data_IF_650661470040
#
_entry.id   IF_650661470040
#
_cell.length_a   1.000
_cell.length_b   1.000
_cell.length_c   1.000
_cell.angle_alpha   90.00
_cell.angle_beta   90.00
_cell.angle_gamma   90.00
#
_symmetry.space_group_name_H-M   'P 1'
#
loop_
_entity.id
_entity.type
_entity.pdbx_description
1 polymer ?
#
# COMPACT_ATOMS: atom_id res chain seq x y z
N UNK A 1 3.33 -16.60 -19.39
CA UNK A 1 3.92 -15.57 -18.50
C UNK A 1 3.21 -14.45 -19.09
N UNK A 2 2.21 -13.92 -19.97
CA UNK A 2 1.20 -12.45 -19.93
C UNK A 2 0.21 -12.90 -18.90
N UNK A 3 -0.37 -13.85 -19.16
CA UNK A 3 -1.41 -14.43 -18.47
C UNK A 3 -1.26 -14.03 -16.79
N UNK A 4 -0.05 -14.51 -16.00
CA UNK A 4 0.11 -14.44 -14.64
C UNK A 4 0.32 -12.65 -14.37
N UNK A 5 1.35 -12.09 -15.42
CA UNK A 5 1.29 -10.68 -15.43
C UNK A 5 0.17 -9.72 -14.88
N UNK A 6 -1.09 -9.80 -15.98
CA UNK A 6 -2.24 -9.61 -15.95
C UNK A 6 -3.16 -10.00 -14.86
N UNK A 7 -2.98 -11.26 -14.39
CA UNK A 7 -3.78 -11.75 -12.92
C UNK A 7 -2.99 -10.84 -11.85
N UNK A 8 -1.66 -10.88 -11.68
CA UNK A 8 -0.83 -10.10 -10.38
C UNK A 8 -0.85 -8.78 -10.67
N UNK A 9 -0.79 -7.74 -11.51
CA UNK A 9 -1.60 -6.19 -11.78
C UNK A 9 -2.58 -6.09 -11.69
N UNK A 10 -3.95 -7.13 -11.97
CA UNK A 10 -5.31 -6.71 -11.33
C UNK A 10 -5.07 -7.28 -9.95
N UNK A 11 -4.80 -8.66 -9.33
CA UNK A 11 -4.33 -8.21 -7.81
C UNK A 11 -4.04 -7.46 -6.85
N UNK A 12 -3.00 -6.83 -7.49
CA UNK A 12 -2.64 -5.28 -6.76
C UNK A 12 -3.34 -4.25 -6.87
N UNK A 13 -3.65 -4.32 -8.41
CA UNK A 13 -4.71 -3.21 -8.80
C UNK A 13 -6.26 -2.94 -7.31
N UNK A 14 -6.57 -4.31 -7.50
CA UNK A 14 -7.61 -4.49 -6.26
C UNK A 14 -6.78 -4.80 -4.98
N UNK A 15 -6.16 -4.63 -4.64
CA UNK A 15 -5.78 -4.50 -3.44
C UNK A 15 -5.75 -2.83 -2.70
N UNK A 16 -4.88 -1.93 -3.99
CA UNK A 16 -4.63 -1.00 -3.66
C UNK A 16 -5.95 0.40 -4.07
N UNK A 17 -7.10 -0.20 -4.73
CA UNK A 17 -8.21 0.50 -5.53
C UNK A 17 -9.15 -0.76 -4.87
N UNK A 18 -9.28 -1.27 -3.45
CA UNK A 18 -10.47 -1.91 -3.13
C UNK A 18 -11.15 -0.75 -2.20
N UNK A 19 -12.23 -1.61 -1.97
CA UNK A 19 -13.46 -0.26 -1.41
C UNK A 19 -13.28 0.49 -0.15
N UNK A 20 -11.50 -0.16 0.93
CA UNK A 20 -11.50 0.94 1.59
C UNK A 20 -11.05 2.16 0.79
N UNK A 21 -10.14 2.20 0.22
CA UNK A 21 -8.80 2.86 -0.65
C UNK A 21 -9.69 3.64 -1.57
N UNK A 22 -11.14 3.19 -1.99
CA UNK A 22 -11.99 3.80 -3.04
C UNK A 22 -12.54 4.74 -2.38
N UNK A 23 -13.45 4.49 -1.03
CA UNK A 23 -14.28 5.67 -0.70
C UNK A 23 -13.97 6.58 0.70
N UNK A 24 -12.37 5.95 1.28
CA UNK A 24 -12.13 6.64 2.40
C UNK A 24 -11.55 8.26 1.47
N UNK A 25 -10.64 8.27 0.65
CA UNK A 25 -10.80 9.75 0.23
C UNK A 25 -11.90 10.59 -0.01
N UNK A 26 -12.95 10.13 -0.78
CA UNK A 26 -13.53 10.92 -0.98
C UNK A 26 -14.48 11.38 0.31
N UNK A 27 -14.61 10.10 1.42
CA UNK A 27 -14.73 10.49 2.89
C UNK A 27 -14.26 11.67 3.58
N UNK A 28 -13.15 11.63 3.47
CA UNK A 28 -11.82 12.58 4.33
C UNK A 28 -12.49 13.71 3.66
N UNK A 29 -12.27 14.01 2.42
CA UNK A 29 -12.35 15.32 1.61
C UNK A 29 -13.67 16.17 1.81
N UNK A 30 -14.72 15.22 2.02
CA UNK A 30 -16.33 15.06 2.69
C UNK A 30 -16.17 15.77 4.16
N UNK A 31 -15.19 14.85 4.65
CA UNK A 31 -15.17 15.90 6.06
C UNK A 31 -14.36 16.78 6.38
N UNK A 32 -13.09 17.17 5.22
CA UNK A 32 -12.36 18.49 5.05
C UNK A 32 -12.44 19.52 5.10
N UNK A 33 -13.70 19.83 4.61
CA UNK A 33 -14.96 20.83 4.27
C UNK A 33 -14.07 21.23 2.73
N UNK A 34 -13.62 22.51 3.19
CA UNK A 34 -12.69 23.60 2.13
C UNK A 34 -11.81 22.62 1.74
N UNK A 35 -11.12 22.14 2.45
CA UNK A 35 -9.93 21.65 1.87
C UNK A 35 -10.04 20.03 1.21
N UNK A 36 -11.12 20.14 1.06
CA UNK A 36 -11.55 18.50 0.32
C UNK A 36 -10.52 18.06 -0.52
N UNK A 37 -9.85 18.85 -1.70
CA UNK A 37 -8.67 18.04 -2.34
C UNK A 37 -7.67 18.16 -1.69
N UNK A 38 -7.26 18.70 -0.80
CA UNK A 38 -5.67 18.53 0.15
C UNK A 38 -6.13 16.86 0.76
N UNK A 39 -7.21 17.11 1.23
CA UNK A 39 -7.51 16.08 2.14
C UNK A 39 -7.52 14.75 1.18
N UNK A 40 -7.97 14.63 0.25
CA UNK A 40 -7.94 13.88 -0.65
C UNK A 40 -6.65 12.81 -1.35
N UNK A 41 -5.82 13.93 -1.64
CA UNK A 41 -4.51 14.37 -1.95
C UNK A 41 -3.64 13.56 -0.95
N UNK A 42 -3.58 14.10 0.53
CA UNK A 42 -3.44 13.41 1.43
C UNK A 42 -3.34 12.15 1.74
N UNK A 43 -4.34 11.92 1.62
CA UNK A 43 -4.13 10.03 1.59
C UNK A 43 -4.44 9.09 0.66
N UNK A 44 -4.39 9.94 -0.37
CA UNK A 44 -3.93 8.95 -1.79
C UNK A 44 -2.09 9.02 -1.68
N UNK A 45 -1.67 9.86 -1.45
CA UNK A 45 -0.33 9.80 -1.02
C UNK A 45 0.36 9.19 0.37
N UNK A 46 0.18 9.00 1.25
CA UNK A 46 0.15 8.54 2.80
C UNK A 46 -0.31 7.19 2.26
N UNK A 47 -1.93 6.99 2.36
CA UNK A 47 -2.40 5.57 2.47
C UNK A 47 -2.16 4.71 0.99
N UNK A 48 -2.41 5.15 -0.14
CA UNK A 48 -1.92 4.37 -1.48
C UNK A 48 -0.57 4.36 -2.04
N UNK A 49 -0.27 5.70 -2.20
CA UNK A 49 1.43 5.80 -2.97
C UNK A 49 2.03 5.03 -2.22
N UNK A 50 2.28 5.19 -0.87
CA UNK A 50 3.71 4.86 -0.25
C UNK A 50 3.33 3.33 -0.18
N UNK A 51 2.52 2.98 0.10
CA UNK A 51 2.44 1.35 0.06
C UNK A 51 2.56 0.79 -1.05
N UNK A 52 2.40 1.51 -2.11
CA UNK A 52 2.11 1.07 -3.77
C UNK A 52 3.74 1.15 -3.87
N UNK A 53 4.63 1.68 -3.60
CA UNK A 53 6.17 2.28 -3.50
C UNK A 53 7.03 1.05 -3.01
N UNK A 54 6.48 0.96 -2.14
CA UNK A 54 6.86 -0.30 -0.93
C UNK A 54 6.58 -1.62 -1.35
N UNK A 55 5.68 -1.93 -2.14
CA UNK A 55 5.64 -3.38 -3.09
C UNK A 55 6.76 -3.23 -4.08
N UNK A 56 6.65 -1.95 -5.28
CA UNK A 56 7.72 -1.87 -5.88
C UNK A 56 8.75 -2.34 -6.01
N UNK A 57 9.01 -1.47 -4.78
CA UNK A 57 10.67 -1.44 -4.26
C UNK A 57 11.11 -3.18 -3.47
N UNK A 58 10.01 -3.93 -3.26
CA UNK A 58 10.39 -5.07 -2.10
C UNK A 58 10.32 -6.30 -3.82
N UNK A 59 9.74 -5.77 -4.98
CA UNK A 59 9.43 -6.80 -5.79
C UNK A 59 11.03 -6.55 -7.17
N UNK A 60 11.56 -5.97 -6.82
CA UNK A 60 12.89 -5.34 -7.35
C UNK A 60 14.08 -5.64 -6.59
N UNK A 61 13.52 -6.55 -5.55
CA UNK A 61 14.66 -7.47 -4.48
C UNK A 61 14.54 -8.94 -4.64
N UNK A 62 15.80 -9.82 -4.69
CA UNK A 62 15.60 -11.13 -5.30
C UNK A 62 14.97 -11.88 -3.82
N UNK A 63 15.49 -11.47 -3.16
CA UNK A 63 14.61 -12.04 -1.56
C UNK A 63 13.19 -11.21 -0.75
N UNK A 64 12.90 -10.73 -1.90
CA UNK A 64 11.76 -10.40 -1.57
C UNK A 64 11.03 -9.76 -0.60
N UNK A 65 10.35 -9.78 0.05
CA UNK A 65 10.33 -9.30 1.80
C UNK A 65 11.22 -9.61 2.51
N UNK A 66 11.66 -10.95 2.46
CA UNK A 66 13.11 -11.87 3.24
C UNK A 66 14.02 -10.48 3.21
N UNK A 67 14.49 -9.97 2.24
CA UNK A 67 15.30 -8.89 2.54
C UNK A 67 15.19 -8.13 3.19
N UNK A 68 13.97 -7.77 3.57
CA UNK A 68 13.67 -6.58 4.60
C UNK A 68 13.48 -7.15 6.22
N UNK A 69 12.96 -8.06 6.24
CA UNK A 69 12.77 -9.05 7.14
C UNK A 69 14.07 -9.21 7.66
N UNK A 70 15.19 -9.62 7.37
CA UNK A 70 16.46 -10.33 7.45
C UNK A 70 17.47 -8.96 8.10
N UNK A 71 16.71 -7.32 7.59
CA UNK A 71 17.77 -6.28 8.32
C UNK A 71 16.65 -5.66 9.65
N UNK A 72 15.52 -6.37 10.17
CA UNK A 72 14.66 -6.15 11.37
C UNK A 72 15.57 -7.08 12.41
N UNK A 73 15.85 -6.78 13.27
CA UNK A 73 15.79 -7.37 14.56
C UNK A 73 15.21 -8.71 15.01
N UNK A 74 15.45 -9.45 14.84
CA UNK A 74 14.48 -10.80 15.21
C UNK A 74 13.54 -10.65 16.46
N UNK A 75 13.62 -9.77 17.38
CA UNK A 75 12.72 -9.71 18.22
C UNK A 75 11.37 -8.83 17.74
N UNK A 76 11.46 -8.66 16.61
CA UNK A 76 10.31 -6.95 16.23
C UNK A 76 9.24 -8.16 15.84
N UNK A 77 9.23 -9.50 15.20
CA UNK A 77 8.67 -10.25 15.09
C UNK A 77 8.07 -10.92 15.97
N UNK A 78 8.33 -11.02 17.63
CA UNK A 78 8.04 -11.54 18.33
C UNK A 78 7.36 -10.79 18.77
N UNK A 79 7.23 -9.42 19.35
CA UNK A 79 6.78 -8.48 19.86
C UNK A 79 5.12 -7.48 19.23
N UNK A 80 5.67 -7.75 18.07
CA UNK A 80 4.51 -6.89 16.84
C UNK A 80 3.23 -8.16 16.63
N UNK A 81 3.59 -9.37 16.69
CA UNK A 81 2.67 -10.77 16.81
C UNK A 81 2.75 -11.68 18.17
N UNK A 82 2.76 -11.00 19.19
CA UNK A 82 1.90 -11.34 20.44
C UNK A 82 1.40 -10.55 20.76
#
# INVERSE_FOLDING_TARGET
MKKQVIISGLMLFSLFFGAGNLIFPPMLGHTAGQNMWIGMLGFALTGILLPFITVIVVAFYDEGVESVGNRIHPWFGFILLS
#
